data_IF_897297609247
#
_entry.id   IF_897297609247
#
_cell.length_a   1.000
_cell.length_b   1.000
_cell.length_c   1.000
_cell.angle_alpha   90.00
_cell.angle_beta   90.00
_cell.angle_gamma   90.00
#
_symmetry.space_group_name_H-M   'P 1'
#
loop_
_entity.id
_entity.type
_entity.pdbx_description
1 polymer ?
#
# COMPACT_ATOMS: atom_id res chain seq x y z
N UNK A 1 2.78 4.10 -1.14
CA UNK A 1 4.14 4.57 -0.70
C UNK A 1 4.29 5.13 0.48
N UNK A 2 3.25 5.43 1.28
CA UNK A 2 3.45 5.71 2.41
C UNK A 2 4.31 7.21 2.92
N UNK A 3 4.59 7.73 1.28
CA UNK A 3 5.36 8.90 1.34
C UNK A 3 6.85 8.67 1.35
N UNK A 4 7.44 7.21 1.17
CA UNK A 4 8.76 6.84 1.07
C UNK A 4 9.16 6.76 0.25
N UNK A 5 8.44 6.66 -1.14
CA UNK A 5 9.19 7.08 -2.57
C UNK A 5 10.41 8.09 -2.70
N UNK A 6 9.82 9.52 -2.49
CA UNK A 6 10.82 10.12 -2.89
C UNK A 6 11.84 10.53 -1.96
N UNK A 7 11.72 10.40 -0.29
CA UNK A 7 13.14 10.35 0.44
C UNK A 7 13.93 8.80 -0.26
N UNK A 8 13.22 7.85 -0.05
CA UNK A 8 14.52 6.97 -0.49
C UNK A 8 15.06 7.18 -1.45
N UNK A 9 14.56 7.43 -2.37
CA UNK A 9 15.40 7.80 -4.28
C UNK A 9 16.06 9.00 -4.22
N UNK A 10 16.15 10.21 -3.35
CA UNK A 10 16.99 11.37 -2.52
C UNK A 10 18.39 10.35 -2.22
N UNK A 11 17.93 9.50 -0.71
CA UNK A 11 18.87 9.48 -0.15
C UNK A 11 20.04 8.08 -1.23
N UNK A 12 19.30 7.24 -1.83
CA UNK A 12 19.90 6.10 -2.90
C UNK A 12 20.67 7.47 -3.69
N UNK A 13 20.76 7.97 -4.50
CA UNK A 13 20.93 9.07 -5.47
C UNK A 13 22.41 9.39 -4.63
N UNK A 14 22.52 9.66 -3.49
CA UNK A 14 23.73 10.29 -2.92
C UNK A 14 24.64 8.79 -2.19
N UNK A 15 24.74 7.49 -2.66
CA UNK A 15 24.71 6.20 -2.46
C UNK A 15 26.41 6.47 -3.44
N UNK A 16 27.07 5.56 -2.84
CA UNK A 16 28.38 5.55 -4.20
C UNK A 16 28.25 4.55 -4.44
N UNK A 17 28.02 4.49 -6.34
CA UNK A 17 27.43 3.09 -6.81
C UNK A 17 26.10 2.94 -7.38
N UNK A 18 25.58 4.18 -7.05
CA UNK A 18 23.76 4.68 -7.39
C UNK A 18 23.99 4.35 -9.01
N UNK A 19 22.69 3.51 -9.47
CA UNK A 19 22.76 3.73 -10.69
C UNK A 19 21.24 4.55 -10.88
N UNK A 20 20.81 5.05 -12.15
CA UNK A 20 19.38 5.51 -12.67
C UNK A 20 18.47 4.87 -12.76
N UNK A 21 17.39 5.07 -11.68
CA UNK A 21 16.23 4.31 -11.27
C UNK A 21 15.18 4.76 -12.15
N UNK A 22 14.34 3.86 -12.74
CA UNK A 22 13.27 4.11 -13.31
C UNK A 22 12.34 3.45 -12.88
N UNK A 23 11.44 4.44 -12.46
CA UNK A 23 9.66 4.14 -11.57
C UNK A 23 9.34 3.72 -12.61
N UNK A 24 8.45 2.49 -12.47
CA UNK A 24 6.99 2.03 -12.82
C UNK A 24 5.94 1.86 -11.80
N UNK A 25 4.82 2.91 -12.45
CA UNK A 25 3.22 2.56 -11.67
C UNK A 25 3.25 1.19 -12.01
N UNK A 26 2.44 0.27 -11.23
CA UNK A 26 1.62 -0.77 -11.24
C UNK A 26 0.42 -1.02 -10.34
N UNK A 27 -0.40 -1.79 -10.39
CA UNK A 27 -1.25 -2.33 -9.94
C UNK A 27 -1.41 -3.18 -8.59
N UNK A 28 -2.06 -2.50 -7.41
CA UNK A 28 -1.41 -2.57 -6.01
C UNK A 28 -1.09 -4.08 -5.86
N UNK A 29 -1.45 -4.97 -6.70
CA UNK A 29 -0.91 -6.73 -6.73
C UNK A 29 -0.52 -7.23 -7.81
N UNK A 30 0.28 -6.12 -8.79
CA UNK A 30 1.40 -6.69 -9.81
C UNK A 30 2.51 -6.47 -9.63
N UNK A 31 3.02 -6.21 -8.44
CA UNK A 31 4.58 -5.65 -8.28
C UNK A 31 5.26 -6.95 -7.55
N UNK A 32 4.47 -7.70 -7.19
CA UNK A 32 5.24 -9.20 -6.46
C UNK A 32 5.22 -9.83 -8.00
N UNK A 33 4.51 -10.07 -9.18
CA UNK A 33 4.64 -10.94 -10.10
C UNK A 33 5.41 -10.12 -10.86
N UNK A 34 5.99 -8.81 -11.20
CA UNK A 34 7.00 -8.02 -11.73
C UNK A 34 8.09 -8.66 -11.13
N UNK A 35 8.69 -8.75 -10.18
CA UNK A 35 9.61 -8.82 -9.35
C UNK A 35 9.82 -10.21 -9.91
N UNK A 36 9.23 -11.61 -10.16
CA UNK A 36 9.19 -12.80 -10.23
C UNK A 36 9.46 -13.17 -11.38
N UNK A 37 8.67 -12.19 -12.42
CA UNK A 37 9.32 -12.13 -13.78
C UNK A 37 10.65 -11.50 -14.35
N UNK A 38 11.34 -10.87 -13.61
CA UNK A 38 12.10 -10.19 -13.44
C UNK A 38 11.99 -8.49 -14.45
N UNK A 39 10.88 -8.08 -14.49
CA UNK A 39 10.82 -7.06 -14.90
C UNK A 39 10.59 -5.54 -14.33
N UNK A 40 10.90 -5.93 -12.65
CA UNK A 40 11.48 -4.80 -11.90
C UNK A 40 12.54 -5.48 -11.25
N UNK A 41 13.26 -4.93 -10.30
CA UNK A 41 14.36 -5.29 -9.42
C UNK A 41 13.78 -5.63 -8.35
N UNK A 42 13.29 -4.14 -7.74
CA UNK A 42 12.86 -3.83 -6.50
C UNK A 42 10.95 -3.19 -6.12
N UNK A 43 10.22 -3.50 -5.27
CA UNK A 43 9.31 -2.80 -5.49
C UNK A 43 8.59 -2.73 -4.34
N UNK A 44 7.75 -1.62 -4.12
CA UNK A 44 6.87 -1.24 -2.90
C UNK A 44 5.64 -2.20 -2.55
N UNK A 45 5.83 -2.82 -1.49
CA UNK A 45 4.30 -3.86 -1.50
C UNK A 45 3.67 -3.61 -0.25
N UNK A 46 2.42 -3.71 -0.38
CA UNK A 46 1.45 -3.79 1.23
C UNK A 46 0.94 -5.37 1.33
N UNK A 47 1.38 -5.58 2.65
CA UNK A 47 0.90 -6.55 3.13
C UNK A 47 -0.69 -6.89 3.06
N UNK A 48 -1.27 -8.27 2.97
CA UNK A 48 -0.77 -9.42 2.73
C UNK A 48 -0.41 -10.02 1.76
N UNK A 49 0.75 -10.27 0.39
CA UNK A 49 1.17 -10.69 -0.05
C UNK A 49 2.07 -11.98 -0.13
N UNK A 50 1.74 -12.46 -1.66
CA UNK A 50 2.46 -13.49 -1.90
C UNK A 50 3.94 -13.82 -1.62
N UNK A 51 4.76 -14.28 -0.65
CA UNK A 51 6.09 -14.08 -0.76
C UNK A 51 7.31 -14.77 -1.67
N UNK A 52 6.65 -16.17 -1.94
CA UNK A 52 6.71 -17.04 -2.29
C UNK A 52 8.28 -16.06 -3.40
N UNK A 53 9.65 -16.85 -3.27
CA UNK A 53 10.81 -16.40 -3.93
C UNK A 53 11.25 -14.70 -3.82
N UNK A 54 10.93 -13.80 -3.14
CA UNK A 54 10.98 -12.62 -2.77
C UNK A 54 11.74 -12.67 -0.94
N UNK A 55 12.82 -11.62 -0.69
CA UNK A 55 13.10 -11.53 -0.14
C UNK A 55 12.35 -9.83 0.39
N UNK A 56 12.07 -9.26 2.05
CA UNK A 56 11.53 -8.39 2.12
C UNK A 56 11.76 -7.72 2.73
N UNK A 57 11.77 -6.64 3.60
CA UNK A 57 12.39 -5.52 5.04
C UNK A 57 10.82 -4.56 4.97
N UNK A 58 10.30 -4.56 6.54
CA UNK A 58 9.17 -3.87 6.57
C UNK A 58 9.65 -2.24 7.09
N UNK A 59 9.44 -1.32 6.06
CA UNK A 59 9.23 0.01 6.14
C UNK A 59 8.42 1.28 6.86
N UNK A 60 7.16 0.59 6.54
CA UNK A 60 6.05 1.57 7.81
C UNK A 60 4.81 0.31 7.80
N UNK A 61 4.35 0.61 9.02
CA UNK A 61 3.20 0.24 9.65
C UNK A 61 2.36 1.39 9.75
N UNK A 62 0.79 1.58 9.40
CA UNK A 62 0.34 2.82 9.94
C UNK A 62 -1.69 2.16 10.42
N UNK A 63 -1.74 3.15 11.06
CA UNK A 63 -3.51 2.45 11.40
C UNK A 63 -4.54 2.14 9.77
N UNK A 64 -5.35 1.66 10.16
CA UNK A 64 -5.99 1.52 8.83
C UNK A 64 -7.45 2.62 9.31
N UNK A 65 -8.17 3.12 8.09
CA UNK A 65 -9.44 4.06 8.13
C UNK A 65 -9.94 2.57 6.95
N UNK A 66 -11.64 3.04 7.25
CA UNK A 66 -12.72 2.23 6.17
C UNK A 66 -13.01 3.00 5.72
N UNK A 67 -13.14 3.45 4.22
CA UNK A 67 -13.79 4.44 3.41
C UNK A 67 -14.95 3.55 2.93
N UNK A 68 -15.96 4.55 3.08
CA UNK A 68 -17.66 4.13 3.03
C UNK A 68 -18.34 5.33 2.52
N UNK A 69 -19.32 5.11 1.49
CA UNK A 69 -20.58 5.57 0.59
C UNK A 69 -20.79 6.71 1.94
N UNK A 70 -20.95 7.66 1.77
CA UNK A 70 -21.19 9.05 2.50
C UNK A 70 -22.68 8.81 3.52
N UNK A 71 -23.43 8.24 2.57
CA UNK A 71 -24.60 7.63 2.86
C UNK A 71 -25.00 6.42 3.82
N UNK A 72 -23.57 5.41 3.91
CA UNK A 72 -23.69 4.63 4.61
C UNK A 72 -23.88 4.70 5.87
N UNK A 73 -25.26 3.67 6.33
CA UNK A 73 -25.19 3.62 7.75
C UNK A 73 -24.40 3.96 9.08
N UNK A 74 -23.17 3.34 8.50
CA UNK A 74 -22.16 3.61 9.85
C UNK A 74 -20.96 4.80 9.31
N UNK A 75 -21.45 5.59 8.32
CA UNK A 75 -20.51 7.00 8.10
C UNK A 75 -20.66 8.03 9.06
N UNK A 76 -21.87 7.89 9.79
CA UNK A 76 -22.03 8.86 11.01
C UNK A 76 -21.29 8.59 12.32
N UNK A 77 -20.84 7.54 12.32
CA UNK A 77 -19.96 6.92 13.78
C UNK A 77 -18.40 7.78 13.34
N UNK A 78 -17.88 8.47 14.54
CA UNK A 78 -16.55 8.99 14.42
C UNK A 78 -15.34 7.84 14.25
N UNK A 79 -15.95 6.73 14.77
CA UNK A 79 -14.82 5.37 14.95
C UNK A 79 -15.52 4.29 15.04
N UNK A 80 -15.04 3.40 14.46
CA UNK A 80 -15.51 2.23 14.00
C UNK A 80 -14.57 1.20 14.52
N UNK A 81 -15.42 -0.41 15.15
CA UNK A 81 -13.96 -1.56 15.07
C UNK A 81 -14.71 -2.52 14.28
N UNK A 82 -13.89 -2.97 14.02
CA UNK A 82 -13.58 -4.52 12.73
C UNK A 82 -15.19 -5.43 12.61
N UNK A 83 -15.27 -5.69 13.74
CA UNK A 83 -16.89 -5.93 13.67
C UNK A 83 -18.18 -5.20 13.60
N UNK A 84 -17.90 -4.08 13.32
CA UNK A 84 -19.05 -3.20 12.63
C UNK A 84 -19.14 -3.41 11.34
N UNK A 85 -17.81 -3.67 10.72
CA UNK A 85 -17.92 -4.19 9.15
C UNK A 85 -18.57 -5.25 8.73
N UNK A 86 -18.81 -6.08 9.26
CA UNK A 86 -18.71 -7.72 9.00
C UNK A 86 -20.56 -8.01 8.09
N UNK A 87 -20.07 -9.00 7.48
CA UNK A 87 -19.17 -9.65 6.91
C UNK A 87 -18.63 -8.79 5.86
N UNK A 88 -16.76 -8.79 6.13
CA UNK A 88 -15.68 -8.26 5.43
C UNK A 88 -15.71 -9.11 4.36
N UNK A 89 -15.55 -8.61 2.91
CA UNK A 89 -15.32 -9.25 2.12
C UNK A 89 -13.87 -9.78 2.01
N UNK A 90 -13.34 -11.16 1.68
CA UNK A 90 -11.94 -11.54 1.80
C UNK A 90 -10.88 -10.73 1.31
N UNK A 91 -11.02 -10.15 0.58
CA UNK A 91 -10.20 -8.47 0.17
C UNK A 91 -10.17 -7.65 0.82
N UNK A 92 -11.46 -7.07 1.60
CA UNK A 92 -11.52 -5.91 2.75
C UNK A 92 -10.16 -5.41 2.62
N UNK A 93 -8.85 -5.90 3.05
CA UNK A 93 -7.39 -5.52 3.78
C UNK A 93 -6.64 -5.15 2.30
N UNK A 94 -7.41 -5.51 1.14
CA UNK A 94 -6.80 -5.09 -0.02
C UNK A 94 -7.56 -5.65 -1.30
N UNK A 95 -7.83 -5.17 -2.55
CA UNK A 95 -8.58 -5.19 -3.50
C UNK A 95 -8.38 -6.78 -3.94
N UNK A 96 -9.62 -7.23 -4.37
CA UNK A 96 -10.36 -8.36 -5.03
C UNK A 96 -11.53 -7.89 -5.55
N UNK A 97 -11.63 -6.94 -6.42
CA UNK A 97 -12.88 -6.62 -6.89
C UNK A 97 -13.26 -7.60 -8.32
N UNK A 98 -14.25 -8.71 -7.80
CA UNK A 98 -14.81 -9.45 -8.97
C UNK A 98 -15.74 -8.25 -10.16
N UNK A 99 -14.83 -7.65 -10.43
CA UNK A 99 -15.76 -7.19 -11.62
C UNK A 99 -15.05 -7.11 -13.18
N UNK A 100 -15.29 -7.52 -14.46
CA UNK A 100 -14.62 -7.87 -15.92
C UNK A 100 -13.87 -6.35 -15.90
N UNK A 101 -12.64 -6.77 -15.42
CA UNK A 101 -11.06 -5.77 -15.44
C UNK A 101 -10.10 -5.81 -14.96
N UNK A 102 -8.83 -6.16 -15.74
CA UNK A 102 -7.79 -6.17 -14.98
C UNK A 102 -7.04 -5.06 -13.58
N UNK A 103 -6.63 -4.78 -12.50
CA UNK A 103 -6.24 -3.70 -12.22
C UNK A 103 -6.80 -2.46 -11.91
N UNK A 104 -7.58 -2.33 -11.13
CA UNK A 104 -8.54 -1.15 -10.58
C UNK A 104 -7.47 -0.12 -10.17
N UNK A 105 -7.34 0.84 -10.14
CA UNK A 105 -6.13 1.40 -9.38
C UNK A 105 -6.67 2.30 -8.21
N UNK A 106 -7.08 2.82 -7.16
CA UNK A 106 -7.31 3.46 -6.00
C UNK A 106 -8.05 4.45 -6.31
N UNK A 107 -8.39 5.24 -7.83
CA UNK A 107 -9.50 6.14 -7.70
C UNK A 107 -10.60 5.18 -8.44
N UNK A 108 -10.43 4.67 -9.07
CA UNK A 108 -11.87 3.36 -9.46
C UNK A 108 -12.27 2.80 -8.07
N UNK A 109 -11.25 2.08 -6.97
CA UNK A 109 -11.55 1.60 -6.28
C UNK A 109 -12.59 3.02 -4.98
N UNK A 110 -12.22 4.09 -4.66
CA UNK A 110 -12.70 5.31 -4.52
C UNK A 110 -14.34 5.62 -5.41
N UNK A 111 -14.05 5.11 -6.15
CA UNK A 111 -15.67 5.60 -7.63
C UNK A 111 -16.44 4.51 -6.93
N UNK A 112 -16.35 3.21 -6.65
CA UNK A 112 -16.89 1.34 -6.26
C UNK A 112 -17.53 2.41 -4.73
N UNK A 113 -16.74 2.80 -3.88
CA UNK A 113 -17.01 3.22 -2.52
C UNK A 113 -18.24 3.81 -2.53
N UNK A 114 -17.79 5.10 -3.50
CA UNK A 114 -18.62 6.41 -3.61
C UNK A 114 -19.97 5.80 -3.88
N UNK A 115 -20.43 5.42 -4.35
CA UNK A 115 -21.47 4.59 -5.49
C UNK A 115 -22.48 3.44 -4.20
N UNK A 116 -21.91 2.84 -2.97
CA UNK A 116 -22.38 2.15 -2.11
C UNK A 116 -21.57 0.91 -2.70
N UNK A 117 -21.17 0.42 -3.65
CA UNK A 117 -20.80 -0.94 -3.94
C UNK A 117 -19.70 -1.48 -3.55
N UNK A 118 -19.27 -1.05 -2.61
CA UNK A 118 -17.48 -1.78 -1.57
C UNK A 118 -17.44 -0.89 -0.39
N UNK A 119 -16.97 -1.41 0.41
CA UNK A 119 -16.09 -0.99 1.99
C UNK A 119 -14.76 -1.58 1.87
N UNK A 120 -14.19 -0.51 2.26
CA UNK A 120 -12.67 -0.81 2.46
C UNK A 120 -11.36 -0.40 2.94
N UNK A 121 -10.60 -1.48 3.31
CA UNK A 121 -9.70 -1.12 4.75
C UNK A 121 -8.54 -0.12 3.95
N UNK A 122 -8.39 0.59 4.52
CA UNK A 122 -7.11 1.76 3.55
C UNK A 122 -5.86 2.09 4.79
N UNK A 123 -5.04 2.42 4.35
CA UNK A 123 -3.69 2.70 5.38
C UNK A 123 -4.53 3.90 5.47
N UNK A 124 -4.23 5.09 7.20
CA UNK A 124 -4.42 6.24 6.89
C UNK A 124 -4.37 7.09 5.92
N UNK A 125 -2.92 7.20 5.90
CA UNK A 125 -2.47 8.41 4.98
C UNK A 125 -3.32 8.24 3.74
N UNK A 126 -4.38 7.56 3.03
CA UNK A 126 -5.08 7.58 1.95
C UNK A 126 -6.44 8.94 2.30
N UNK A 127 -6.56 8.70 3.52
CA UNK A 127 -7.73 10.07 3.96
C UNK A 127 -7.49 11.14 3.75
N UNK A 128 -5.86 11.66 3.77
CA UNK A 128 -5.59 12.81 3.89
C UNK A 128 -5.17 12.92 2.58
N UNK A 129 -4.63 12.21 1.87
CA UNK A 129 -4.08 12.55 -0.01
C UNK A 129 -5.44 12.60 -0.85
N UNK A 130 -6.26 11.45 -0.78
CA UNK A 130 -7.31 11.33 -1.90
C UNK A 130 -9.04 11.52 -1.13
N UNK A 131 -9.44 13.25 -0.50
CA UNK A 131 -10.36 13.23 -0.36
C UNK A 131 -11.10 13.12 -1.22
N UNK A 132 -12.42 12.58 -1.58
CA UNK A 132 -13.22 11.81 -2.57
C UNK A 132 -14.73 12.38 -1.98
N UNK A 133 -15.37 13.52 -3.13
CA UNK A 133 -17.16 13.14 -2.87
C UNK A 133 -17.69 12.45 -2.38
N UNK A 134 -18.55 12.02 -2.00
CA UNK A 134 -19.05 10.87 -1.57
C UNK A 134 -19.07 9.74 -0.92
N UNK A 135 -17.36 9.72 -0.16
CA UNK A 135 -16.76 8.93 0.45
C UNK A 135 -16.58 9.99 2.02
N UNK A 136 -16.57 8.79 2.73
CA UNK A 136 -16.29 8.83 4.00
C UNK A 136 -14.91 7.83 4.64
N UNK A 137 -14.25 8.64 5.67
CA UNK A 137 -13.13 7.85 6.22
C UNK A 137 -13.28 7.92 7.13
N UNK A 138 -13.16 6.70 8.70
CA UNK A 138 -13.29 6.27 9.58
C UNK A 138 -12.18 5.42 10.03
N UNK A 139 -11.69 5.76 11.17
CA UNK A 139 -10.54 5.00 11.99
C UNK A 139 -11.19 3.78 12.24
N UNK A 140 -10.45 2.50 12.30
CA UNK A 140 -10.66 0.97 12.94
C UNK A 140 -9.59 0.35 13.17
N UNK A 141 -9.35 1.30 15.06
CA UNK A 141 -8.28 1.11 15.67
C UNK A 141 -7.61 -0.56 16.04
N UNK A 142 -8.76 -1.02 15.78
CA UNK A 142 -8.58 -2.90 16.28
C UNK A 142 -8.03 -3.37 14.94
N UNK A 143 -8.21 -2.99 13.82
CA UNK A 143 -7.78 -3.37 12.62
C UNK A 143 -6.33 -3.67 12.71
N UNK A 144 -5.92 -4.76 12.18
CA UNK A 144 -4.42 -4.66 11.94
C UNK A 144 -4.00 -3.81 10.83
N UNK A 145 -2.64 -3.29 11.04
CA UNK A 145 -1.92 -2.17 11.04
C UNK A 145 -1.96 -2.21 9.27
N UNK A 146 -2.43 -1.36 8.18
CA UNK A 146 -0.99 -1.77 7.17
C UNK A 146 -0.01 -1.66 6.81
N UNK A 147 0.69 -2.56 6.52
CA UNK A 147 2.08 -2.76 6.45
C UNK A 147 2.77 -2.45 5.08
N UNK A 148 3.46 -1.42 4.80
CA UNK A 148 4.44 -1.26 3.86
C UNK A 148 5.56 -2.20 3.58
N UNK A 149 5.92 -2.59 2.87
CA UNK A 149 7.08 -3.34 3.06
C UNK A 149 8.16 -2.60 1.06
N UNK A 150 9.55 -3.06 1.82
CA UNK A 150 10.21 -2.71 -0.23
C UNK A 150 10.42 -4.05 0.03
N UNK A 151 10.31 -4.98 -1.50
CA UNK A 151 10.53 -6.58 -1.53
C UNK A 151 11.59 -6.39 -2.74
N UNK A 152 12.30 -7.83 -2.78
CA UNK A 152 13.05 -7.99 -4.21
C UNK A 152 13.57 -9.98 -4.32
N UNK A 153 13.91 -9.84 -5.25
CA UNK A 153 13.99 -11.13 -5.63
C UNK A 153 15.08 -12.39 -4.54
N UNK A 154 14.53 -13.08 -4.33
CA UNK A 154 15.59 -13.68 -2.88
C UNK A 154 16.89 -13.79 -3.63
N UNK A 155 17.05 -14.47 -4.54
CA UNK A 155 18.61 -14.55 -5.59
C UNK A 155 19.11 -13.65 -6.23
N UNK A 156 18.78 -11.98 -5.65
CA UNK A 156 19.63 -11.06 -6.32
C UNK A 156 20.45 -10.81 -5.86
N UNK A 157 21.83 -11.05 -6.12
CA UNK A 157 23.06 -10.43 -6.32
C UNK A 157 23.34 -9.03 -6.24
N UNK A 158 22.82 -7.76 -6.63
CA UNK A 158 22.73 -7.05 -7.25
C UNK A 158 23.38 -6.08 -6.16
N UNK A 159 24.48 -5.03 -6.39
CA UNK A 159 24.82 -4.28 -4.98
C UNK A 159 23.93 -2.75 -5.06
N UNK A 160 23.45 -2.65 -6.19
CA UNK A 160 22.91 -1.69 -6.46
C UNK A 160 20.97 -2.13 -5.95
N UNK A 161 20.65 -2.94 -6.07
CA UNK A 161 19.23 -3.18 -5.20
C UNK A 161 19.73 -3.64 -3.62
N UNK A 162 20.75 -4.17 -2.93
CA UNK A 162 20.93 -4.23 -1.94
C UNK A 162 21.19 -2.55 -1.05
N UNK A 163 22.22 -1.48 -1.97
CA UNK A 163 22.05 -0.34 -1.61
C UNK A 163 20.71 0.45 -1.73
N UNK A 164 19.58 0.38 -2.67
CA UNK A 164 18.46 0.71 -2.82
C UNK A 164 17.69 0.38 -1.50
N UNK A 165 17.49 -0.42 -1.04
CA UNK A 165 17.05 -1.56 0.05
C UNK A 165 17.80 -1.18 1.49
N UNK A 166 18.67 -0.62 1.98
CA UNK A 166 18.99 0.20 2.79
C UNK A 166 18.97 1.69 2.80
N UNK A 167 18.68 2.34 1.80
CA UNK A 167 18.24 3.69 1.58
C UNK A 167 16.90 3.90 1.86
N UNK A 168 15.58 2.75 1.30
CA UNK A 168 14.41 2.50 1.86
C UNK A 168 14.32 2.30 3.54
N UNK A 169 15.20 1.53 4.10
CA UNK A 169 14.90 1.35 5.57
C UNK A 169 15.47 2.35 6.19
N UNK A 170 16.57 3.21 5.84
CA UNK A 170 17.11 4.70 6.45
C UNK A 170 16.33 5.61 6.30
N UNK A 171 15.38 5.40 5.13
CA UNK A 171 14.66 6.61 5.12
C UNK A 171 13.22 6.18 6.00
N UNK A 172 12.51 5.09 6.26
CA UNK A 172 11.51 4.96 6.55
C UNK A 172 11.81 5.02 8.26
N UNK A 173 13.48 5.02 8.91
CA UNK A 173 13.83 5.18 9.98
C UNK A 173 13.57 6.36 10.84
N UNK A 174 14.17 7.33 9.68
CA UNK A 174 13.74 9.61 9.91
C UNK A 174 11.97 9.56 9.94
N UNK A 175 11.28 8.56 9.11
CA UNK A 175 10.02 9.02 8.83
C UNK A 175 9.20 8.16 10.25
N UNK A 176 9.68 8.54 11.51
CA UNK A 176 8.75 7.95 12.51
C UNK A 176 7.10 8.87 12.49
N UNK A 177 6.42 7.85 12.54
CA UNK A 177 5.23 8.71 13.08
C UNK A 177 5.05 9.02 14.57
N UNK A 178 4.14 10.41 14.38
CA UNK A 178 4.50 10.93 15.83
C UNK A 178 4.07 9.68 17.35
#
# INVERSE_FOLDING_TARGET
DAGLLEPMLKRYADEPGSVPVAVRLCGWRESPRLLRRGEADVALVHEPYDRTGLDSETLAAEPRVVALAADHPLAARAVLALGDLEPLPEDAFGPRVRAHGEGHDLAQVLTLVALGETVRLLPASVAGRYPRPGVVYRPVPDAPPAVLAIAWPQQSRSTAVAALVRAAVAAAGAVRPP
#
